data_IF_466661813625
#
_entry.id   IF_466661813625
#
_cell.length_a   1.000
_cell.length_b   1.000
_cell.length_c   1.000
_cell.angle_alpha   90.00
_cell.angle_beta   90.00
_cell.angle_gamma   90.00
#
_symmetry.space_group_name_H-M   'P 1'
#
loop_
_entity.id
_entity.type
_entity.pdbx_description
1 polymer ?
#
# COMPACT_ATOMS: atom_id res chain seq x y z
N UNK A 1 -5.83 -32.82 14.19
CA UNK A 1 -5.25 -31.65 13.83
C UNK A 1 -6.24 -30.54 13.55
N UNK A 2 -5.96 -29.84 14.51
CA UNK A 2 -6.96 -28.42 14.27
C UNK A 2 -6.76 -27.53 13.26
N UNK A 3 -7.27 -27.13 11.93
CA UNK A 3 -6.89 -26.85 10.52
C UNK A 3 -6.55 -25.38 11.23
N UNK A 4 -5.82 -24.69 11.11
CA UNK A 4 -5.21 -23.21 11.35
C UNK A 4 -6.22 -22.29 10.70
N UNK A 5 -6.80 -21.93 11.55
CA UNK A 5 -8.32 -20.84 11.47
C UNK A 5 -7.79 -19.34 11.37
N UNK A 6 -6.87 -19.11 10.42
CA UNK A 6 -5.88 -18.10 9.81
C UNK A 6 -7.22 -16.82 9.11
N UNK A 7 -8.22 -17.78 8.44
CA UNK A 7 -9.56 -16.61 8.10
C UNK A 7 -10.16 -16.03 9.38
N UNK A 8 -10.71 -16.55 10.70
CA UNK A 8 -11.15 -15.89 11.62
C UNK A 8 -10.46 -14.70 12.43
N UNK A 9 -9.06 -15.10 12.73
CA UNK A 9 -7.86 -14.21 12.68
C UNK A 9 -7.43 -12.87 12.05
N UNK A 10 -7.46 -13.03 11.06
CA UNK A 10 -7.25 -12.32 10.20
C UNK A 10 -8.50 -11.10 9.77
N UNK A 11 -9.98 -11.77 9.70
CA UNK A 11 -10.93 -10.82 9.96
C UNK A 11 -10.90 -10.38 11.19
N UNK A 12 -10.70 -10.72 12.34
CA UNK A 12 -10.98 -10.23 13.89
C UNK A 12 -9.75 -9.30 13.66
N UNK A 13 -8.67 -8.93 13.12
CA UNK A 13 -7.87 -8.26 13.34
C UNK A 13 -8.35 -7.07 12.38
N UNK A 14 -8.74 -7.37 10.96
CA UNK A 14 -9.21 -6.35 10.23
C UNK A 14 -10.41 -5.44 11.02
N UNK A 15 -11.20 -5.88 11.70
CA UNK A 15 -12.51 -5.63 12.15
C UNK A 15 -11.87 -4.82 13.51
N UNK A 16 -10.76 -5.37 14.12
CA UNK A 16 -9.84 -4.35 15.24
C UNK A 16 -8.81 -3.32 14.83
N UNK A 17 -9.10 -2.80 13.11
CA UNK A 17 -8.12 -2.06 12.68
C UNK A 17 -7.19 -2.23 13.38
N UNK A 18 -6.46 -3.32 13.97
CA UNK A 18 -5.20 -4.17 13.70
C UNK A 18 -4.36 -3.87 12.45
N UNK A 19 -2.94 -3.25 12.32
CA UNK A 19 -2.24 -4.17 10.64
C UNK A 19 -1.82 -5.28 11.23
N UNK A 20 -1.71 -6.31 10.12
CA UNK A 20 -1.23 -7.69 9.61
C UNK A 20 -0.10 -7.74 8.86
N UNK A 21 0.49 -8.77 8.14
CA UNK A 21 0.50 -9.49 6.95
C UNK A 21 0.27 -10.49 7.03
N UNK A 22 -0.19 -10.77 5.74
CA UNK A 22 -0.93 -12.24 5.00
C UNK A 22 0.21 -12.86 4.71
N UNK A 23 0.83 -13.61 5.13
CA UNK A 23 2.45 -14.60 4.13
C UNK A 23 2.04 -15.31 3.75
N UNK A 24 1.73 -15.87 2.05
CA UNK A 24 1.51 -17.51 1.48
C UNK A 24 2.76 -17.53 0.31
N UNK A 25 3.22 -18.93 1.13
CA UNK A 25 3.92 -19.80 0.21
C UNK A 25 3.50 -19.99 -1.01
N UNK A 26 4.09 -19.29 -2.56
CA UNK A 26 3.23 -19.11 -3.78
C UNK A 26 4.35 -20.39 -4.07
N UNK A 27 4.97 -21.06 -4.39
CA UNK A 27 5.92 -21.61 -4.80
C UNK A 27 6.50 -22.32 -3.72
N UNK A 28 6.95 -23.78 -4.09
CA UNK A 28 8.46 -24.37 -3.27
C UNK A 28 9.23 -25.42 -4.30
N UNK A 29 10.12 -25.26 -4.27
CA UNK A 29 11.35 -26.72 -5.52
C UNK A 29 12.23 -27.34 -4.31
N UNK A 30 11.81 -28.55 -4.71
CA UNK A 30 12.90 -29.72 -3.83
C UNK A 30 12.33 -29.74 -2.33
N UNK A 31 12.65 -30.46 -1.48
CA UNK A 31 12.12 -30.65 0.03
C UNK A 31 12.58 -28.91 0.71
N UNK A 32 11.40 -28.59 1.01
CA UNK A 32 10.68 -27.38 1.48
C UNK A 32 9.82 -28.43 2.85
N UNK A 33 10.14 -27.25 3.84
CA UNK A 33 8.92 -27.32 5.29
C UNK A 33 7.52 -26.93 5.06
N UNK A 34 7.57 -26.19 4.39
CA UNK A 34 6.55 -25.47 3.91
C UNK A 34 5.89 -25.62 2.64
N UNK A 35 4.89 -26.23 2.36
CA UNK A 35 4.02 -26.37 0.95
C UNK A 35 3.55 -24.98 -0.01
N UNK A 36 3.36 -24.84 -1.00
CA UNK A 36 2.52 -23.79 -1.35
C UNK A 36 1.18 -24.02 -1.30
N UNK A 37 0.51 -22.94 -0.41
CA UNK A 37 -0.47 -22.68 -0.24
C UNK A 37 -0.61 -22.50 1.40
N UNK A 38 0.78 -22.75 1.81
CA UNK A 38 0.78 -22.30 3.30
C UNK A 38 0.87 -21.18 3.63
N UNK A 39 -0.01 -20.59 4.37
CA UNK A 39 -0.14 -19.53 4.99
C UNK A 39 0.39 -18.88 6.16
N UNK A 40 0.75 -17.90 6.93
CA UNK A 40 0.92 -17.28 8.09
C UNK A 40 0.24 -15.46 8.69
N UNK A 41 -0.15 -15.45 9.71
CA UNK A 41 -0.94 -13.83 10.11
C UNK A 41 0.17 -13.29 11.31
N UNK A 42 1.07 -12.26 10.39
CA UNK A 42 2.49 -11.96 11.20
C UNK A 42 1.68 -10.26 11.25
N UNK A 43 1.53 -10.24 12.77
CA UNK A 43 1.78 -8.89 13.57
C UNK A 43 3.04 -8.25 13.38
N UNK A 44 2.58 -6.82 13.32
CA UNK A 44 3.44 -5.79 13.37
C UNK A 44 4.68 -5.89 13.76
N UNK A 45 4.46 -6.69 15.36
CA UNK A 45 5.97 -6.38 15.98
C UNK A 45 6.80 -8.38 15.31
N UNK A 46 6.15 -8.50 14.42
CA UNK A 46 7.02 -9.80 13.24
C UNK A 46 6.45 -11.17 14.51
N UNK A 47 5.26 -11.18 15.26
CA UNK A 47 4.74 -12.02 16.07
C UNK A 47 4.02 -13.04 14.74
N UNK A 48 4.47 -14.04 14.76
CA UNK A 48 2.99 -15.12 13.80
C UNK A 48 1.96 -15.60 14.84
N UNK A 49 1.30 -14.92 14.83
CA UNK A 49 -0.52 -15.06 15.23
C UNK A 49 -0.94 -16.34 15.23
N UNK A 50 -0.76 -16.67 13.88
CA UNK A 50 -1.64 -18.10 13.08
C UNK A 50 -0.91 -18.70 12.07
N UNK A 51 -0.69 -19.93 11.61
CA UNK A 51 -0.09 -20.43 10.50
C UNK A 51 1.31 -20.67 10.57
N UNK A 52 1.58 -20.95 9.41
CA UNK A 52 2.96 -21.20 9.17
C UNK A 52 3.62 -21.04 7.76
N UNK A 53 4.81 -21.08 7.58
CA UNK A 53 5.79 -20.20 6.44
C UNK A 53 7.06 -20.75 6.09
N UNK A 54 7.20 -21.99 7.24
CA UNK A 54 8.54 -22.79 6.93
C UNK A 54 9.32 -22.46 8.03
N UNK A 55 10.29 -23.50 7.93
CA UNK A 55 11.19 -23.62 9.65
C UNK A 55 11.97 -21.95 9.79
N UNK A 56 12.81 -21.90 10.60
CA UNK A 56 13.82 -20.77 11.10
C UNK A 56 14.69 -20.34 9.68
N UNK A 57 15.40 -20.39 8.54
CA UNK A 57 15.79 -20.12 7.64
C UNK A 57 14.81 -19.31 6.71
N UNK A 58 13.85 -19.73 6.72
CA UNK A 58 12.53 -18.52 5.61
C UNK A 58 12.18 -17.56 6.83
N UNK A 59 12.20 -17.42 8.00
CA UNK A 59 11.21 -16.94 8.51
C UNK A 59 11.92 -15.44 8.59
N UNK A 60 13.25 -15.20 9.18
CA UNK A 60 14.39 -14.38 9.31
C UNK A 60 13.66 -13.69 7.98
N UNK A 61 13.74 -13.64 6.64
CA UNK A 61 13.79 -12.60 5.42
C UNK A 61 12.08 -12.76 5.74
N UNK A 62 11.15 -13.19 5.81
CA UNK A 62 9.91 -12.90 5.27
C UNK A 62 9.80 -12.11 6.71
N UNK A 63 9.90 -12.12 7.66
CA UNK A 63 9.54 -11.35 9.03
C UNK A 63 10.13 -9.96 8.98
N UNK A 64 11.12 -9.54 8.29
CA UNK A 64 11.73 -8.64 8.00
C UNK A 64 10.99 -7.91 6.49
N UNK A 65 10.52 -8.24 5.27
CA UNK A 65 9.87 -7.78 4.77
C UNK A 65 8.36 -7.74 4.95
N UNK A 66 7.47 -8.44 5.88
CA UNK A 66 6.47 -8.19 6.44
C UNK A 66 6.30 -6.86 7.27
N UNK A 67 7.78 -6.62 8.15
CA UNK A 67 7.77 -5.55 9.16
C UNK A 67 7.70 -3.63 8.05
N UNK A 68 8.47 -4.02 6.81
CA UNK A 68 9.23 -3.49 6.12
C UNK A 68 7.47 -3.24 5.30
N UNK A 69 6.55 -4.30 4.99
CA UNK A 69 5.50 -4.27 4.05
C UNK A 69 4.28 -3.45 4.96
N UNK A 70 3.95 -3.82 6.40
CA UNK A 70 3.51 -2.69 7.22
C UNK A 70 3.77 -1.50 7.18
N UNK A 71 5.28 -1.21 7.27
CA UNK A 71 5.37 0.49 7.31
C UNK A 71 5.11 1.30 6.17
N UNK A 72 5.56 1.05 4.91
CA UNK A 72 5.03 1.48 3.53
C UNK A 72 3.66 1.04 3.14
N UNK A 73 3.21 0.38 3.25
CA UNK A 73 2.17 -0.32 2.55
C UNK A 73 1.84 -1.24 1.23
N UNK A 74 3.58 -1.79 0.98
CA UNK A 74 3.80 -2.46 -0.44
C UNK A 74 3.69 -3.61 -0.12
N UNK A 75 3.18 -4.90 -1.02
CA UNK A 75 3.23 -6.52 -1.02
C UNK A 75 4.65 -6.77 -1.45
N UNK A 76 5.17 -7.50 -1.02
CA UNK A 76 6.93 -8.22 -1.55
C UNK A 76 6.62 -9.50 -1.66
N UNK A 77 7.39 -10.03 -2.84
CA UNK A 77 7.69 -11.32 -3.08
C UNK A 77 9.12 -11.72 -2.55
N UNK A 78 9.44 -12.62 -2.28
CA UNK A 78 10.64 -13.01 -1.01
C UNK A 78 10.90 -14.29 -1.74
N UNK A 79 11.85 -14.66 -2.18
CA UNK A 79 12.37 -15.92 -2.99
C UNK A 79 13.36 -16.64 -2.05
N UNK A 80 13.37 -17.43 -1.46
CA UNK A 80 14.09 -18.13 -0.29
C UNK A 80 14.91 -18.97 -1.27
N UNK A 81 16.65 -18.87 -1.48
CA UNK A 81 16.75 -20.34 -2.13
C UNK A 81 18.29 -20.11 -1.58
N UNK A 82 19.03 -21.50 -1.73
CA UNK A 82 20.54 -22.10 -1.45
C UNK A 82 21.55 -21.31 -2.51
N UNK A 83 22.68 -20.98 -1.81
CA UNK A 83 23.70 -20.14 -2.10
C UNK A 83 24.04 -20.43 -3.72
N UNK A 84 24.28 -21.63 -4.46
CA UNK A 84 24.17 -22.30 -5.81
C UNK A 84 23.35 -21.68 -6.48
N UNK A 85 22.45 -21.96 -6.36
CA UNK A 85 20.89 -21.17 -6.96
C UNK A 85 21.31 -19.66 -7.09
N UNK A 86 21.25 -18.72 -6.27
CA UNK A 86 21.43 -17.19 -5.85
C UNK A 86 22.57 -16.90 -7.10
N UNK A 87 23.36 -17.32 -6.94
CA UNK A 87 25.43 -17.66 -7.54
C UNK A 87 24.62 -17.83 -9.27
N UNK A 88 23.74 -18.98 -9.98
CA UNK A 88 23.80 -19.47 -10.77
C UNK A 88 22.84 -18.20 -11.37
N UNK A 89 21.83 -17.87 -10.57
CA UNK A 89 20.97 -16.63 -11.41
C UNK A 89 22.43 -14.96 -10.82
N UNK A 90 23.03 -15.13 -10.60
CA UNK A 90 23.86 -14.12 -10.52
C UNK A 90 23.29 -12.85 -9.57
N UNK A 91 22.09 -13.40 -8.23
CA UNK A 91 21.83 -12.37 -7.34
C UNK A 91 22.35 -12.25 -5.94
N UNK A 92 22.59 -11.33 -5.25
CA UNK A 92 23.02 -11.17 -3.63
C UNK A 92 22.08 -11.42 -2.94
N UNK A 93 22.17 -12.07 -1.66
CA UNK A 93 20.69 -11.89 -0.54
C UNK A 93 20.80 -10.71 -0.03
N UNK A 94 19.49 -10.28 0.13
CA UNK A 94 19.04 -8.71 -0.05
C UNK A 94 18.93 -8.44 -1.36
N UNK A 95 19.48 -8.77 -2.46
CA UNK A 95 19.15 -7.66 -3.22
C UNK A 95 17.74 -8.00 -4.20
N UNK A 96 17.09 -6.66 -4.78
CA UNK A 96 15.50 -6.80 -5.40
C UNK A 96 16.09 -7.02 -6.91
N UNK A 97 15.46 -8.10 -7.54
CA UNK A 97 15.55 -7.71 -9.06
C UNK A 97 14.66 -8.25 -9.41
N UNK A 98 13.87 -7.91 -10.91
CA UNK A 98 12.38 -8.08 -11.36
C UNK A 98 11.18 -8.15 -10.25
N UNK A 99 11.20 -7.70 -8.93
CA UNK A 99 10.12 -7.68 -8.00
C UNK A 99 10.11 -8.61 -6.90
N UNK A 100 11.04 -9.47 -7.26
CA UNK A 100 11.56 -10.48 -6.50
C UNK A 100 12.77 -9.95 -5.11
N UNK A 101 12.45 -10.23 -4.09
CA UNK A 101 13.70 -9.99 -2.89
C UNK A 101 14.22 -11.23 -3.05
N UNK A 102 15.64 -11.48 -2.67
CA UNK A 102 16.46 -12.74 -2.37
C UNK A 102 17.13 -12.82 -1.62
N UNK A 103 16.47 -14.04 -0.91
CA UNK A 103 17.10 -14.48 0.37
C UNK A 103 18.26 -15.54 0.33
N UNK A 104 18.89 -16.29 1.29
CA UNK A 104 19.64 -17.40 1.30
C UNK A 104 18.78 -17.84 2.37
N UNK A 105 18.98 -19.30 1.66
CA UNK A 105 18.71 -20.47 2.70
C UNK A 105 19.26 -20.92 3.11
N UNK A 106 19.40 -21.16 4.34
CA UNK A 106 20.61 -21.81 5.40
C UNK A 106 20.14 -22.87 6.08
N UNK A 107 18.90 -23.68 5.45
CA UNK A 107 18.59 -24.91 5.70
C UNK A 107 19.33 -26.10 4.93
N UNK A 108 19.67 -26.98 5.20
CA UNK A 108 20.76 -28.19 5.20
C UNK A 108 19.70 -29.13 3.75
N UNK A 109 18.19 -28.86 3.59
CA UNK A 109 17.62 -29.60 2.73
C UNK A 109 17.45 -28.90 1.24
N UNK A 110 18.28 -27.86 1.24
CA UNK A 110 18.35 -27.31 -0.16
C UNK A 110 17.05 -26.73 -0.99
N UNK A 111 16.15 -26.41 -0.26
CA UNK A 111 14.82 -26.45 -0.91
C UNK A 111 14.59 -24.59 -0.95
N UNK A 112 13.79 -24.58 -2.45
CA UNK A 112 13.79 -22.98 -2.46
C UNK A 112 12.39 -22.91 -2.28
N UNK A 113 11.88 -21.54 -1.87
CA UNK A 113 10.45 -21.25 -1.72
C UNK A 113 10.60 -19.68 -2.11
N UNK A 114 9.28 -19.44 -2.74
CA UNK A 114 9.09 -18.04 -2.81
C UNK A 114 7.61 -18.16 -1.48
N UNK A 115 7.59 -16.83 -1.33
CA UNK A 115 6.80 -16.09 -0.43
C UNK A 115 5.98 -15.08 -0.87
N UNK A 116 5.04 -15.01 -1.11
CA UNK A 116 3.98 -13.48 -0.92
C UNK A 116 3.54 -12.86 -0.05
N UNK A 117 4.22 -11.71 0.67
CA UNK A 117 4.33 -10.96 1.42
C UNK A 117 2.92 -9.66 1.66
N UNK A 118 1.85 -9.71 1.90
CA UNK A 118 0.84 -9.12 1.25
C UNK A 118 0.46 -8.14 2.83
N UNK A 119 0.75 -7.09 2.99
CA UNK A 119 0.53 -6.00 4.30
C UNK A 119 -1.60 -5.94 3.99
N UNK A 120 -2.00 -5.93 5.10
CA UNK A 120 -3.62 -5.25 5.72
C UNK A 120 -3.32 -4.42 6.11
N UNK A 121 -3.21 -3.41 6.03
CA UNK A 121 -3.62 -1.92 6.88
C UNK A 121 -5.19 -1.44 6.85
N UNK A 122 -5.41 -0.76 8.26
CA UNK A 122 -6.51 -0.70 8.67
C UNK A 122 -6.89 0.78 7.66
N UNK A 123 -8.42 0.51 7.29
CA UNK A 123 -8.61 1.60 6.38
C UNK A 123 -9.20 2.92 7.06
N UNK A 124 -8.34 3.70 5.89
CA UNK A 124 -8.01 5.28 6.39
C UNK A 124 -9.64 5.87 6.56
N UNK A 125 -9.48 6.52 7.73
CA UNK A 125 -10.54 7.38 7.99
C UNK A 125 -10.54 8.82 7.54
N UNK A 126 -11.92 8.96 7.38
CA UNK A 126 -11.91 10.60 6.60
C UNK A 126 -13.05 11.27 8.22
N UNK A 127 -12.81 11.93 8.81
CA UNK A 127 -14.14 12.75 9.09
C UNK A 127 -13.94 14.14 8.31
N UNK A 128 -15.36 14.51 8.48
CA UNK A 128 -16.14 15.19 7.49
C UNK A 128 -16.50 16.46 8.97
N UNK A 129 -15.83 17.51 9.27
CA UNK A 129 -16.35 18.41 10.11
C UNK A 129 -16.85 19.40 9.44
N UNK A 130 -18.14 19.27 9.98
CA UNK A 130 -19.39 20.32 9.53
C UNK A 130 -20.66 19.93 8.71
N UNK A 131 -21.72 20.06 8.60
CA UNK A 131 -22.56 19.75 8.29
C UNK A 131 -22.85 20.35 6.35
N UNK A 132 -22.32 21.16 5.88
CA UNK A 132 -22.50 21.87 4.53
C UNK A 132 -22.88 20.98 3.58
N UNK A 133 -23.20 21.51 2.69
CA UNK A 133 -23.94 20.73 1.43
C UNK A 133 -22.44 19.96 0.80
N UNK A 134 -21.29 20.97 1.03
CA UNK A 134 -19.95 19.74 0.42
C UNK A 134 -19.65 18.88 1.25
N UNK A 135 -19.64 18.85 2.50
CA UNK A 135 -19.64 18.05 3.52
C UNK A 135 -20.27 17.06 3.64
N UNK A 136 -21.50 16.85 2.91
CA UNK A 136 -22.90 16.10 3.22
C UNK A 136 -22.31 15.17 2.03
N UNK A 137 -22.04 15.89 1.03
CA UNK A 137 -22.01 15.13 -0.71
C UNK A 137 -20.35 14.04 -0.24
N UNK A 138 -19.47 14.85 0.03
CA UNK A 138 -18.09 14.42 0.70
C UNK A 138 -18.32 13.06 1.12
N UNK A 139 -19.03 13.12 2.54
CA UNK A 139 -19.37 11.94 3.30
C UNK A 139 -19.63 10.95 2.72
N UNK A 140 -20.71 10.79 1.76
CA UNK A 140 -21.52 9.86 0.97
C UNK A 140 -20.18 9.36 -0.34
N UNK A 141 -19.81 10.00 -1.12
CA UNK A 141 -18.81 9.98 -2.03
C UNK A 141 -17.64 8.89 -1.42
N UNK A 142 -17.21 9.66 -0.52
CA UNK A 142 -15.91 8.90 0.12
C UNK A 142 -15.75 7.71 0.54
N UNK A 143 -17.04 6.71 0.59
CA UNK A 143 -16.89 5.51 1.25
C UNK A 143 -17.00 4.76 -0.12
N UNK A 144 -17.49 5.18 -1.33
CA UNK A 144 -17.20 4.61 -2.74
C UNK A 144 -15.25 4.39 -2.84
N UNK A 145 -14.73 5.18 -2.17
CA UNK A 145 -13.01 5.30 -2.53
C UNK A 145 -12.35 4.32 -1.14
N UNK A 146 -12.91 3.68 -0.59
CA UNK A 146 -12.47 3.17 0.91
C UNK A 146 -12.00 4.00 2.02
N UNK A 147 -12.69 5.40 1.72
CA UNK A 147 -12.90 5.77 3.22
C UNK A 147 -13.45 5.46 4.00
N UNK A 148 -13.41 4.99 5.62
CA UNK A 148 -14.41 5.01 6.77
C UNK A 148 -14.56 6.54 7.00
N UNK A 149 -16.05 6.71 6.86
CA UNK A 149 -16.14 8.06 6.97
C UNK A 149 -17.42 8.40 8.09
N UNK A 150 -16.53 9.45 9.25
CA UNK A 150 -17.08 10.26 10.40
C UNK A 150 -17.72 11.15 10.29
N UNK A 151 -18.53 11.78 10.65
CA UNK A 151 -19.78 12.75 10.20
C UNK A 151 -19.12 13.30 11.78
N UNK A 152 -18.42 14.77 11.93
CA UNK A 152 -18.26 15.95 12.76
C UNK A 152 -19.09 17.04 12.62
N UNK A 153 -19.94 16.79 13.82
CA UNK A 153 -21.23 17.88 13.46
C UNK A 153 -21.83 17.96 14.82
N UNK A 154 -22.60 19.45 15.20
CA UNK A 154 -23.49 19.42 16.19
C UNK A 154 -24.68 18.74 16.26
N UNK A 155 -25.39 18.22 17.38
CA UNK A 155 -26.43 16.90 16.92
C UNK A 155 -27.44 17.40 16.32
N UNK A 156 -27.69 19.03 15.85
CA UNK A 156 -29.12 19.97 15.12
C UNK A 156 -28.51 19.87 13.96
N UNK A 157 -27.85 18.89 13.30
CA UNK A 157 -27.02 18.99 11.84
C UNK A 157 -26.73 17.76 11.46
N UNK A 158 -26.70 16.80 12.66
CA UNK A 158 -26.48 14.84 12.16
C UNK A 158 -27.31 14.36 11.04
N UNK A 159 -28.50 15.10 11.26
CA UNK A 159 -29.56 14.53 10.31
C UNK A 159 -29.34 14.91 8.89
N UNK A 160 -28.53 15.78 8.51
CA UNK A 160 -28.09 16.06 7.04
C UNK A 160 -27.80 15.32 6.31
N UNK A 161 -26.41 14.07 7.32
CA UNK A 161 -25.92 13.25 6.52
C UNK A 161 -27.18 12.04 6.46
N UNK A 162 -27.29 11.38 4.86
CA UNK A 162 -27.84 10.38 5.29
C UNK A 162 -27.33 9.10 5.34
N UNK A 163 -25.69 8.70 4.91
CA UNK A 163 -24.95 7.35 5.36
C UNK A 163 -23.71 8.15 5.70
N UNK A 164 -23.40 7.49 7.16
CA UNK A 164 -21.82 7.59 7.45
C UNK A 164 -21.64 6.29 8.57
N UNK A 165 -20.17 5.60 8.54
CA UNK A 165 -20.27 4.79 9.22
C UNK A 165 -20.11 5.07 10.62
N UNK A 166 -19.48 6.83 10.95
CA UNK A 166 -19.73 6.52 12.53
C UNK A 166 -19.85 8.25 12.26
N UNK A 167 -20.39 8.38 13.81
CA UNK A 167 -20.77 10.09 14.20
C UNK A 167 -20.52 10.15 15.48
N UNK A 168 -19.60 11.61 15.54
CA UNK A 168 -19.53 12.71 16.71
C UNK A 168 -20.04 13.40 16.81
N UNK A 169 -20.49 13.94 18.25
CA UNK A 169 -21.44 15.23 18.15
C UNK A 169 -20.04 16.19 18.23
N UNK A 170 -20.14 17.08 17.27
CA UNK A 170 -19.20 18.29 17.39
C UNK A 170 -18.05 18.12 17.13
N UNK A 171 -16.81 18.80 17.39
CA UNK A 171 -15.65 18.51 17.43
C UNK A 171 -14.45 17.97 17.64
N UNK A 172 -14.84 17.45 18.91
CA UNK A 172 -13.96 17.11 19.75
C UNK A 172 -13.58 15.03 19.40
N UNK A 173 -12.61 15.23 18.80
CA UNK A 173 -11.85 14.05 18.04
C UNK A 173 -11.71 12.94 18.88
N UNK A 174 -11.45 11.56 18.16
CA UNK A 174 -11.26 10.36 19.56
C UNK A 174 -8.96 11.14 19.11
N UNK A 175 -8.44 10.67 20.70
CA UNK A 175 -7.04 10.52 20.83
C UNK A 175 -6.71 9.44 19.55
N UNK A 176 -7.02 8.09 20.10
CA UNK A 176 -7.03 7.06 19.65
C UNK A 176 -8.23 6.44 18.64
N UNK A 177 -7.36 6.66 17.23
CA UNK A 177 -8.44 5.74 16.00
C UNK A 177 -7.36 4.89 15.08
N UNK A 178 -7.82 4.16 14.65
CA UNK A 178 -7.04 3.35 13.64
C UNK A 178 -6.81 4.01 12.39
N UNK A 179 -5.61 3.31 12.00
CA UNK A 179 -5.34 3.91 10.40
C UNK A 179 -5.03 5.32 10.09
N UNK A 180 -4.54 5.38 9.17
CA UNK A 180 -4.60 7.25 8.36
C UNK A 180 -5.72 8.06 8.49
N UNK A 181 -5.24 8.98 9.00
CA UNK A 181 -6.88 9.95 9.45
C UNK A 181 -6.69 11.27 8.39
N UNK A 182 -7.59 11.77 7.98
CA UNK A 182 -8.05 12.93 6.87
C UNK A 182 -8.97 13.39 7.14
N UNK A 183 -8.63 14.88 7.18
CA UNK A 183 -9.60 15.76 8.06
C UNK A 183 -9.93 16.85 7.12
N UNK A 184 -11.04 17.17 6.57
CA UNK A 184 -12.02 17.77 5.70
C UNK A 184 -12.67 19.24 6.58
N UNK A 185 -12.25 19.99 6.84
CA UNK A 185 -13.45 21.05 7.51
C UNK A 185 -14.27 21.76 6.52
N UNK A 186 -15.72 21.63 6.91
CA UNK A 186 -16.67 22.36 5.63
C UNK A 186 -17.83 22.60 6.41
N UNK A 187 -17.73 23.26 7.88
CA UNK A 187 -18.74 24.10 8.77
C UNK A 187 -19.67 25.12 7.72
N UNK A 188 -18.74 25.30 5.98
CA UNK A 188 -19.46 26.89 6.17
C UNK A 188 -19.70 28.36 6.97
N UNK A 189 -18.52 28.41 7.87
CA UNK A 189 -18.80 29.24 8.34
C UNK A 189 -19.51 29.17 10.36
N UNK A 190 -20.21 28.20 10.24
CA UNK A 190 -20.72 27.56 11.79
C UNK A 190 -19.77 26.69 12.22
N UNK A 191 -18.91 27.50 12.89
CA UNK A 191 -17.80 26.70 13.77
C UNK A 191 -16.71 26.36 13.34
N UNK A 192 -16.25 27.44 12.00
CA UNK A 192 -14.81 27.09 11.72
C UNK A 192 -13.49 27.06 12.42
N UNK A 193 -13.70 28.15 13.39
CA UNK A 193 -12.21 27.90 14.36
C UNK A 193 -12.59 27.01 14.95
N UNK A 194 -13.57 26.23 16.23
CA UNK A 194 -13.27 25.15 16.85
C UNK A 194 -13.07 23.80 15.55
N UNK A 195 -13.75 23.99 14.50
CA UNK A 195 -13.33 22.37 13.79
C UNK A 195 -11.54 22.76 13.56
N UNK A 196 -10.97 23.82 13.25
CA UNK A 196 -9.96 23.64 12.71
C UNK A 196 -8.83 23.80 13.67
N UNK A 197 -9.06 24.11 14.87
CA UNK A 197 -8.77 23.63 16.28
C UNK A 197 -8.59 22.37 16.39
N UNK A 198 -9.90 21.26 16.68
CA UNK A 198 -9.87 20.06 16.70
C UNK A 198 -8.61 19.33 15.55
N UNK A 199 -8.60 19.81 14.26
CA UNK A 199 -8.18 19.24 12.75
C UNK A 199 -6.84 19.41 13.57
N UNK A 200 -6.42 20.28 13.63
CA UNK A 200 -4.76 20.78 13.97
C UNK A 200 -4.39 20.45 15.26
N UNK A 201 -4.83 19.62 16.01
CA UNK A 201 -4.85 19.02 17.59
C UNK A 201 -4.57 17.80 16.96
N UNK A 202 -5.10 17.20 16.03
CA UNK A 202 -5.19 15.39 15.47
C UNK A 202 -3.85 15.18 14.93
N UNK A 203 -3.34 14.27 14.94
CA UNK A 203 -2.74 13.46 14.13
C UNK A 203 -2.77 12.80 12.68
N UNK A 204 -3.54 14.16 12.17
CA UNK A 204 -4.08 13.81 10.64
C UNK A 204 -2.82 13.90 9.36
N UNK A 205 -2.85 12.70 8.68
CA UNK A 205 -2.27 12.71 7.24
C UNK A 205 -2.22 13.50 6.41
N UNK A 206 -3.83 14.40 6.39
CA UNK A 206 -3.75 15.37 5.51
C UNK A 206 -5.55 16.25 6.59
N UNK A 207 -5.10 17.39 6.16
CA UNK A 207 -6.26 18.33 6.72
C UNK A 207 -6.45 19.50 5.62
N UNK A 208 -7.22 19.37 4.97
CA UNK A 208 -8.17 20.17 4.26
C UNK A 208 -9.73 21.47 4.82
N UNK A 209 -9.39 22.52 4.18
CA UNK A 209 -10.80 23.71 4.64
C UNK A 209 -11.16 23.62 3.13
N UNK A 210 -12.59 23.84 3.63
CA UNK A 210 -13.43 23.89 2.19
C UNK A 210 -13.64 25.61 2.64
N UNK A 211 -12.98 26.05 1.86
CA UNK A 211 -13.25 28.02 1.92
C UNK A 211 -12.38 28.38 0.63
N UNK A 212 -12.74 29.88 0.72
CA UNK A 212 -11.21 30.46 -0.34
C UNK A 212 -10.37 31.14 0.56
N UNK A 213 -9.07 31.31 -0.21
CA UNK A 213 -7.87 31.51 -0.13
C UNK A 213 -8.02 32.23 0.92
N UNK A 214 -8.61 33.37 0.75
CA UNK A 214 -8.87 34.92 1.93
C UNK A 214 -9.66 34.70 3.43
N UNK A 215 -10.88 33.33 3.26
CA UNK A 215 -11.40 33.14 4.71
C UNK A 215 -10.44 32.04 5.26
N UNK A 216 -9.61 31.49 4.60
CA UNK A 216 -8.37 30.39 5.25
C UNK A 216 -7.50 31.79 5.83
N UNK A 217 -7.43 32.14 5.03
CA UNK A 217 -5.70 33.31 5.37
C UNK A 217 -6.07 33.93 6.68
N UNK A 218 -7.39 34.58 6.90
CA UNK A 218 -7.82 35.62 8.13
C UNK A 218 -8.32 34.34 9.42
N UNK A 219 -8.85 33.01 9.25
CA UNK A 219 -8.94 31.85 10.18
C UNK A 219 -7.70 31.74 10.42
N UNK A 220 -6.58 31.37 10.16
CA UNK A 220 -4.92 31.28 10.36
C UNK A 220 -4.69 32.05 11.12
N UNK A 221 -4.68 33.60 10.83
CA UNK A 221 -4.02 34.58 11.55
C UNK A 221 -4.77 35.03 12.99
N UNK A 222 -6.47 34.26 13.58
CA UNK A 222 -6.77 34.39 14.60
C UNK A 222 -6.33 33.30 15.49
N UNK A 223 -6.12 32.45 14.45
CA UNK A 223 -5.87 31.30 15.26
C UNK A 223 -4.31 31.37 15.90
N UNK A 224 -3.11 32.06 14.83
CA UNK A 224 -2.56 32.43 14.94
C UNK A 224 -1.93 33.45 16.45
N UNK A 225 -2.57 34.09 16.75
CA UNK A 225 -2.87 35.46 17.39
C UNK A 225 -3.36 34.30 19.03
N UNK A 226 -4.29 33.29 18.92
CA UNK A 226 -4.39 32.28 19.97
C UNK A 226 -3.22 31.29 20.42
N UNK A 227 -2.17 31.65 20.23
CA UNK A 227 -1.06 30.88 19.95
C UNK A 227 -1.17 29.39 19.02
N UNK A 228 -1.87 29.08 18.17
CA UNK A 228 -1.64 28.00 17.42
C UNK A 228 -0.17 28.56 16.60
N UNK A 229 0.94 26.86 16.55
CA UNK A 229 2.32 27.66 15.94
C UNK A 229 1.97 27.55 14.51
N UNK A 230 2.56 28.49 13.37
CA UNK A 230 2.49 28.70 11.63
C UNK A 230 2.70 27.19 11.59
N UNK A 231 3.91 26.49 11.67
CA UNK A 231 4.35 24.78 11.09
C UNK A 231 2.87 24.14 11.11
N UNK A 232 2.19 24.46 12.64
CA UNK A 232 0.99 23.81 12.30
C UNK A 232 -0.09 23.84 11.39
N UNK A 233 -0.14 25.18 11.49
CA UNK A 233 -1.25 26.22 10.51
C UNK A 233 -0.72 25.59 9.18
N UNK A 234 0.39 25.12 8.92
CA UNK A 234 0.60 25.40 7.28
C UNK A 234 0.71 24.00 6.96
N UNK A 235 0.13 23.22 7.66
CA UNK A 235 -0.52 21.77 7.57
C UNK A 235 -1.77 21.92 6.88
N UNK A 236 -2.58 23.00 6.79
CA UNK A 236 -4.04 22.77 6.47
C UNK A 236 -3.81 23.17 4.63
N UNK A 237 -4.53 22.98 3.97
CA UNK A 237 -4.62 23.02 2.78
C UNK A 237 -5.88 23.67 2.29
N UNK A 238 -5.82 24.91 1.87
CA UNK A 238 -7.02 25.69 1.40
C UNK A 238 -6.90 26.44 -0.04
N UNK A 239 -7.32 26.44 -0.89
CA UNK A 239 -8.94 25.87 -1.02
C UNK A 239 -8.84 24.07 -0.79
N UNK A 240 -9.87 23.30 -0.19
CA UNK A 240 -9.66 22.18 -0.51
C UNK A 240 -10.01 21.50 -1.81
N UNK A 241 -9.50 20.64 -2.12
CA UNK A 241 -9.96 19.61 -3.58
C UNK A 241 -8.65 20.07 -4.59
N UNK A 242 -8.49 19.23 -5.51
CA UNK A 242 -8.00 19.79 -6.97
C UNK A 242 -8.57 20.97 -7.63
N UNK A 243 -7.86 21.82 -8.35
CA UNK A 243 -8.36 23.02 -9.27
C UNK A 243 -9.10 22.40 -10.32
N UNK A 244 -10.42 21.78 -10.41
CA UNK A 244 -10.79 21.06 -11.82
C UNK A 244 -12.11 21.92 -12.38
N UNK A 245 -12.01 22.97 -11.35
CA UNK A 245 -13.47 24.50 -11.88
C UNK A 245 -14.61 23.60 -11.03
N UNK A 246 -14.71 23.45 -10.01
CA UNK A 246 -16.02 22.71 -9.64
C UNK A 246 -16.43 23.88 -9.38
N UNK A 247 -18.01 23.55 -9.10
CA UNK A 247 -19.11 24.94 -8.94
C UNK A 247 -20.26 24.14 -8.01
N UNK A 248 -20.41 22.66 -8.34
CA UNK A 248 -21.66 22.36 -7.28
C UNK A 248 -21.28 21.64 -6.29
N UNK A 249 -21.70 21.04 -5.10
CA UNK A 249 -21.08 20.24 -3.61
C UNK A 249 -21.26 19.08 -4.39
N UNK A 250 -21.35 18.40 -5.26
CA UNK A 250 -21.17 16.66 -5.76
C UNK A 250 -19.23 17.26 -6.50
N UNK A 251 -19.05 18.13 -6.84
CA UNK A 251 -17.87 18.83 -8.02
C UNK A 251 -16.87 18.80 -7.24
N UNK A 252 -17.12 19.68 -5.75
CA UNK A 252 -16.37 19.83 -5.14
C UNK A 252 -15.82 18.62 -4.06
N UNK A 253 -16.62 18.06 -4.10
CA UNK A 253 -16.74 16.65 -2.92
C UNK A 253 -15.54 15.90 -3.93
N UNK A 254 -16.06 16.10 -5.47
CA UNK A 254 -15.31 14.82 -6.40
C UNK A 254 -13.56 15.61 -6.22
N UNK A 255 -13.61 16.82 -6.42
CA UNK A 255 -12.48 17.40 -6.15
C UNK A 255 -11.33 17.05 -4.82
N UNK A 256 -12.07 17.05 -3.82
CA UNK A 256 -11.95 16.75 -2.45
C UNK A 256 -11.06 15.17 -2.28
N UNK A 257 -12.06 14.33 -2.89
CA UNK A 257 -11.73 12.76 -2.90
C UNK A 257 -10.97 12.55 -3.76
N UNK A 258 -10.92 13.71 -4.82
CA UNK A 258 -9.18 13.05 -6.05
C UNK A 258 -8.37 13.31 -5.54
N UNK A 259 -8.07 14.32 -4.79
CA UNK A 259 -7.36 15.04 -3.73
C UNK A 259 -6.65 14.37 -2.12
N UNK A 260 -8.04 13.57 -1.99
CA UNK A 260 -7.84 12.29 -0.58
C UNK A 260 -6.77 11.40 -1.50
N UNK A 261 -7.46 10.77 -2.39
CA UNK A 261 -6.64 10.00 -2.94
C UNK A 261 -5.53 10.07 -3.69
N UNK A 262 -4.85 11.09 -3.89
CA UNK A 262 -3.49 11.45 -4.55
C UNK A 262 -2.75 11.49 -3.26
N UNK A 263 -3.20 12.21 -2.00
CA UNK A 263 -2.20 12.51 -1.11
C UNK A 263 -2.13 10.78 -0.72
N UNK A 264 -3.09 10.10 -0.17
CA UNK A 264 -2.65 8.56 0.14
C UNK A 264 -1.53 8.20 -0.64
N UNK A 265 -2.06 8.18 -2.24
CA UNK A 265 -1.22 7.41 -2.89
C UNK A 265 0.20 7.93 -2.77
N UNK A 266 0.67 9.27 -2.54
CA UNK A 266 2.20 10.21 -2.18
C UNK A 266 2.80 9.40 -1.20
N UNK A 267 1.90 8.94 -0.40
CA UNK A 267 2.47 8.41 1.08
C UNK A 267 3.24 7.73 0.59
N UNK A 268 2.19 6.47 0.08
CA UNK A 268 2.42 5.35 -0.70
C UNK A 268 4.40 5.27 -1.47
N UNK A 269 3.83 5.98 -2.53
CA UNK A 269 4.72 6.24 -3.06
C UNK A 269 6.70 7.43 -2.66
N UNK A 270 5.84 8.09 -1.80
CA UNK A 270 7.09 8.81 -1.04
C UNK A 270 8.03 7.93 0.22
N UNK A 271 7.20 7.04 0.53
CA UNK A 271 8.12 5.57 1.31
C UNK A 271 8.99 4.77 -0.10
N UNK A 272 8.17 4.03 -0.81
CA UNK A 272 9.36 3.65 -1.74
C UNK A 272 10.26 4.77 -2.17
N UNK A 273 10.10 6.15 -2.59
CA UNK A 273 11.27 6.58 -3.08
C UNK A 273 12.12 7.41 -1.73
N UNK A 274 11.95 7.09 -0.41
CA UNK A 274 12.45 7.30 0.48
C UNK A 274 14.00 5.70 0.94
N UNK A 275 12.83 4.61 0.60
CA UNK A 275 14.01 2.99 0.17
C UNK A 275 14.59 3.29 -0.78
N UNK A 276 14.35 3.43 -1.36
CA UNK A 276 15.39 3.76 -2.76
C UNK A 276 16.38 4.63 -2.43
N UNK A 277 16.28 5.86 -1.85
CA UNK A 277 17.30 6.90 -1.97
C UNK A 277 18.41 6.38 -0.73
N UNK A 278 17.79 6.22 0.72
CA UNK A 278 18.62 5.42 1.52
C UNK A 278 19.65 4.10 0.84
N UNK A 279 18.72 3.52 0.27
CA UNK A 279 19.98 2.49 -0.72
C UNK A 279 20.87 3.11 -1.68
N UNK A 280 21.42 3.77 -1.88
CA UNK A 280 22.32 4.76 -2.18
C UNK A 280 23.39 5.12 -2.20
N UNK A 281 23.83 5.55 -0.79
CA UNK A 281 24.65 6.62 -0.17
C UNK A 281 25.12 4.89 0.38
N UNK A 282 25.58 4.28 -0.69
CA UNK A 282 27.31 3.04 -0.24
C UNK A 282 28.21 4.33 -0.36
N UNK A 283 28.66 5.12 0.12
CA UNK A 283 30.38 5.86 0.67
C UNK A 283 31.39 4.57 0.21
N UNK A 284 31.59 4.86 -1.37
CA UNK A 284 33.17 4.53 -1.78
C UNK A 284 33.90 5.15 -0.49
N UNK A 285 34.33 4.32 0.16
CA UNK A 285 36.20 4.81 0.87
C UNK A 285 37.10 4.17 -0.09
N UNK A 286 37.26 4.89 -0.60
CA UNK A 286 38.73 4.47 -1.54
C UNK A 286 39.80 3.81 -0.37
N UNK A 287 40.43 3.19 -0.76
CA UNK A 287 41.37 2.65 0.41
C UNK A 287 42.69 3.90 -0.15
N UNK A 288 42.93 3.75 1.45
CA UNK A 288 44.15 4.74 1.49
C UNK A 288 45.28 4.12 1.08
N UNK A 289 46.19 4.96 0.28
CA UNK A 289 47.57 4.66 0.01
C UNK A 289 48.53 4.53 1.31
N UNK A 290 49.74 3.14 0.81
CA UNK A 290 50.72 3.07 1.17
C UNK A 290 51.57 2.17 0.35
N UNK A 291 52.57 2.77 0.25
CA UNK A 291 53.99 2.25 0.46
C UNK A 291 54.21 1.58 -0.81
N UNK A 292 55.64 2.08 -2.00
CA UNK A 292 56.49 1.75 -2.74
C UNK A 292 57.10 0.63 -2.06
N UNK A 293 57.84 -0.53 -2.81
CA UNK A 293 58.93 -1.09 -3.45
C UNK A 293 58.97 -1.78 -4.59
N UNK A 294 60.37 -1.69 -5.04
CA UNK A 294 60.99 -2.39 -6.11
C UNK A 294 60.51 -3.15 -6.83
N UNK A 295 60.45 -3.85 -8.16
CA UNK A 295 60.31 -4.27 -9.36
C UNK A 295 61.79 -5.37 -9.31
N UNK A 296 61.31 -6.52 -9.87
CA UNK A 296 62.46 -7.00 -10.99
C UNK A 296 61.34 -7.87 -11.64
N UNK A 297 60.84 -7.85 -12.99
CA UNK A 297 60.85 -8.34 -14.34
C UNK A 297 60.36 -9.79 -14.47
N UNK A 298 59.71 -10.33 -15.65
CA UNK A 298 60.00 -11.61 -16.54
C UNK A 298 58.78 -11.63 -17.00
N UNK A 299 58.60 -11.39 -18.48
CA UNK A 299 58.94 -12.54 -19.73
C UNK A 299 56.88 -12.75 -20.01
N UNK A 300 56.31 -12.79 -21.24
CA UNK A 300 55.55 -13.65 -22.47
C UNK A 300 54.17 -13.40 -22.60
N UNK A 301 53.04 -13.61 -22.95
CA UNK A 301 53.65 -13.23 -23.90
C UNK A 301 51.84 -12.96 -25.15
N UNK A 302 52.06 -12.72 -26.27
CA UNK A 302 51.05 -12.31 -27.13
C UNK A 302 49.60 -13.23 -27.22
N UNK A 303 48.65 -12.62 -27.93
CA UNK A 303 47.78 -13.00 -28.79
C UNK A 303 46.40 -12.23 -28.40
N UNK A 304 46.20 -11.18 -29.42
CA UNK A 304 44.94 -10.56 -29.65
C UNK A 304 43.62 -11.36 -29.91
N UNK A 305 42.36 -10.87 -30.27
CA UNK A 305 41.05 -10.77 -29.98
C UNK A 305 39.94 -11.67 -31.32
N UNK A 306 39.01 -12.41 -31.38
CA UNK A 306 38.45 -13.00 -32.82
C UNK A 306 37.14 -13.57 -31.71
N UNK A 307 35.69 -13.70 -31.94
CA UNK A 307 35.26 -13.09 -32.89
C UNK A 307 33.73 -13.61 -32.44
N UNK A 308 32.38 -12.58 -33.11
CA UNK A 308 31.17 -12.56 -32.56
C UNK A 308 30.60 -13.85 -33.00
N UNK A 309 29.21 -14.08 -32.71
CA UNK A 309 28.18 -14.15 -33.29
C UNK A 309 28.08 -15.59 -33.13
N UNK A 310 27.13 -16.09 -32.50
CA UNK A 310 25.42 -16.47 -33.53
C UNK A 310 24.29 -16.68 -32.02
N UNK A 311 22.78 -15.69 -33.07
CA UNK A 311 21.79 -15.80 -32.33
C UNK A 311 20.93 -16.99 -33.00
N UNK A 312 19.57 -16.73 -32.16
CA UNK A 312 18.22 -17.32 -32.72
C UNK A 312 17.91 -18.74 -33.24
N UNK A 313 17.55 -19.50 -32.96
CA UNK A 313 15.96 -19.71 -33.20
C UNK A 313 15.49 -20.86 -32.83
N UNK A 314 14.71 -20.83 -31.45
CA UNK A 314 13.49 -22.15 -31.28
C UNK A 314 12.20 -21.48 -30.61
N UNK A 315 11.05 -20.97 -31.32
CA UNK A 315 10.19 -20.69 -30.98
C UNK A 315 9.11 -21.34 -32.07
N UNK A 316 8.01 -21.91 -32.33
CA UNK A 316 6.97 -22.10 -33.51
C UNK A 316 6.20 -23.56 -33.18
N UNK A 317 5.12 -23.43 -32.58
CA UNK A 317 4.57 -24.89 -32.87
C UNK A 317 3.82 -25.79 -31.67
N UNK A 318 2.92 -25.46 -31.42
CA UNK A 318 2.04 -26.64 -31.15
C UNK A 318 0.72 -25.71 -29.66
N UNK A 319 -0.62 -25.56 -30.10
CA UNK A 319 -1.74 -25.82 -29.35
C UNK A 319 -3.21 -25.11 -30.47
N UNK A 320 -3.13 -25.37 -31.43
CA UNK A 320 -4.35 -25.26 -32.35
C UNK A 320 -5.58 -26.38 -32.49
N UNK A 321 -6.41 -26.77 -30.98
CA UNK A 321 -7.44 -27.84 -31.51
C UNK A 321 -8.50 -27.97 -30.58
N UNK A 322 -9.81 -27.58 -30.45
CA UNK A 322 -11.08 -28.31 -30.35
C UNK A 322 -12.07 -26.87 -30.16
N UNK A 323 -12.88 -26.43 -30.97
CA UNK A 323 -14.14 -25.56 -30.64
C UNK A 323 -15.35 -26.79 -31.12
N UNK A 324 -16.07 -27.06 -29.88
CA UNK A 324 -17.01 -27.71 -30.31
C UNK A 324 -18.18 -26.57 -30.62
N UNK A 325 -19.29 -27.36 -31.41
CA UNK A 325 -20.60 -26.32 -32.07
C UNK A 325 -21.45 -26.71 -30.80
N UNK A 326 -22.17 -25.49 -30.84
CA UNK A 326 -23.72 -25.10 -30.00
C UNK A 326 -24.66 -26.14 -30.42
N UNK A 327 -24.96 -27.27 -30.00
CA UNK A 327 -26.60 -27.73 -30.43
C UNK A 327 -26.70 -28.78 -29.49
N UNK A 328 -26.71 -28.57 -28.01
CA UNK A 328 -27.34 -29.73 -26.81
C UNK A 328 -26.82 -28.80 -25.59
N UNK A 329 -28.25 -28.27 -25.40
CA UNK A 329 -28.51 -27.98 -23.80
C UNK A 329 -30.33 -27.83 -23.81
N UNK A 330 -30.12 -28.64 -22.77
CA UNK A 330 -31.51 -28.60 -22.28
C UNK A 330 -32.30 -27.52 -21.48
N UNK A 331 -33.36 -27.18 -21.63
CA UNK A 331 -34.18 -26.00 -20.98
C UNK A 331 -34.14 -26.45 -19.45
N UNK A 332 -33.80 -24.98 -19.09
CA UNK A 332 -34.18 -25.23 -17.14
C UNK A 332 -34.25 -23.78 -16.30
N UNK A 333 -35.26 -24.04 -16.80
CA UNK A 333 -36.35 -22.35 -16.03
C UNK A 333 -35.36 -22.39 -14.15
N UNK A 334 -34.96 -20.94 -14.26
CA UNK A 334 -35.25 -20.76 -12.81
C UNK A 334 -33.96 -19.29 -13.09
N UNK A 335 -34.74 -18.32 -12.80
CA UNK A 335 -33.84 -17.04 -12.57
C UNK A 335 -32.60 -16.78 -11.07
N UNK A 336 -31.78 -15.90 -11.65
CA UNK A 336 -31.08 -15.10 -10.59
C UNK A 336 -29.60 -15.93 -10.21
N UNK A 337 -28.88 -15.68 -11.10
CA UNK A 337 -27.55 -15.20 -10.89
C UNK A 337 -26.43 -15.44 -12.17
N UNK A 338 -26.22 -15.10 -13.40
CA UNK A 338 -25.79 -15.25 -13.94
C UNK A 338 -25.34 -13.92 -14.90
N UNK A 339 -25.77 -13.22 -14.27
CA UNK A 339 -25.32 -11.85 -14.99
C UNK A 339 -24.53 -11.33 -14.11
N UNK A 340 -23.53 -11.97 -13.42
CA UNK A 340 -22.77 -10.70 -12.21
C UNK A 340 -21.01 -11.49 -12.74
N UNK A 341 -20.91 -12.71 -13.13
CA UNK A 341 -19.87 -13.36 -13.62
C UNK A 341 -19.41 -12.88 -14.73
N UNK A 342 -20.14 -12.76 -15.63
CA UNK A 342 -19.53 -12.39 -17.04
C UNK A 342 -19.15 -11.08 -17.51
N UNK A 343 -19.40 -10.05 -16.39
CA UNK A 343 -19.02 -8.64 -17.02
C UNK A 343 -17.36 -8.29 -16.60
N UNK A 344 -16.92 -9.07 -15.46
CA UNK A 344 -15.52 -9.15 -14.62
C UNK A 344 -14.26 -9.79 -15.97
N UNK A 345 -14.93 -10.03 -16.93
CA UNK A 345 -13.24 -10.66 -18.08
C UNK A 345 -13.16 -9.60 -18.79
N UNK A 346 -13.96 -9.20 -19.82
CA UNK A 346 -14.23 -8.16 -21.12
C UNK A 346 -13.66 -6.53 -20.78
N UNK A 347 -13.60 -5.99 -19.86
CA UNK A 347 -12.84 -4.52 -19.62
C UNK A 347 -11.79 -4.00 -19.14
N UNK A 348 -10.92 -5.28 -19.36
CA UNK A 348 -9.64 -5.27 -18.79
C UNK A 348 -8.43 -4.72 -20.33
N UNK A 349 -9.56 -4.69 -21.28
CA UNK A 349 -9.09 -4.31 -22.59
C UNK A 349 -8.49 -2.92 -22.74
N UNK A 350 -8.75 -1.46 -22.07
CA UNK A 350 -8.64 -0.05 -23.20
C UNK A 350 -8.16 0.67 -22.04
N UNK A 351 -7.44 0.04 -20.28
CA UNK A 351 -6.94 1.16 -19.72
C UNK A 351 -5.29 1.41 -19.65
N UNK A 352 -5.00 1.41 -20.83
CA UNK A 352 -3.77 1.67 -20.73
C UNK A 352 -3.31 2.86 -21.97
N UNK A 353 -3.39 3.89 -21.67
CA UNK A 353 -2.99 5.41 -22.39
C UNK A 353 -2.55 6.16 -20.96
#
# INVERSE_FOLDING_TARGET
MRKPNIDQIAEGLKRAGTPYVMATVVRTVAATAAKAGAKAVILEDGTIAEGWIGGGCARGAVLRAAREAIADGEPRLVSVQPEDLLAELGVSPGEMRDGVRFARNMCPSKGSMDVFVEPVLPVPHLYVLGASPVGVALADLARRFGFHTVACAPASDQQAFPEVDDRIEGYLLPADAPGERYLVVATQGRGDEAALRAALGSPAAHIAFVGSRAKAASLKQKLRSSGVRTEDLDRVKAPAGLDIGAVTPEEIALSIVAELVEVRRRHHRGILRAGTEARGTVAHNAPAEAGDVAVPVSSAGAGGPGTLRRALAFVGERLLGARKKPSEMPDAENGQDEAFYLGLLLQRRFCCM
#
